data_IF_404715301610
#
_entry.id   IF_404715301610
#
_cell.length_a   1.000
_cell.length_b   1.000
_cell.length_c   1.000
_cell.angle_alpha   90.00
_cell.angle_beta   90.00
_cell.angle_gamma   90.00
#
_symmetry.space_group_name_H-M   'P 1'
#
loop_
_entity.id
_entity.type
_entity.pdbx_description
1 polymer ?
#
# COMPACT_ATOMS: atom_id res chain seq x y z
N UNK A 1 51.97 27.13 26.68
CA UNK A 1 51.74 25.86 26.17
C UNK A 1 50.07 26.02 25.71
N UNK A 2 49.52 25.87 24.84
CA UNK A 2 48.10 25.91 24.30
C UNK A 2 47.50 25.27 25.31
N UNK A 3 46.16 25.18 25.84
CA UNK A 3 44.87 24.28 25.49
C UNK A 3 43.48 25.11 25.21
N UNK A 4 43.36 25.34 24.40
CA UNK A 4 41.67 25.10 24.18
C UNK A 4 41.23 24.08 24.11
N UNK A 5 40.26 24.19 24.68
CA UNK A 5 38.89 23.38 24.94
C UNK A 5 37.46 23.94 24.56
N UNK A 6 37.11 24.17 23.41
CA UNK A 6 36.12 23.39 22.18
C UNK A 6 34.63 23.24 23.10
N UNK A 7 33.89 24.25 22.76
CA UNK A 7 32.43 24.16 22.74
C UNK A 7 32.39 22.81 22.26
N UNK A 8 31.35 21.66 23.04
CA UNK A 8 30.29 20.62 22.62
C UNK A 8 29.27 21.27 22.05
N UNK A 9 29.08 21.50 20.95
CA UNK A 9 27.98 21.67 20.36
C UNK A 9 28.07 20.42 19.70
N UNK A 10 27.67 20.01 20.56
CA UNK A 10 26.43 17.81 20.06
C UNK A 10 25.57 17.98 19.62
N UNK A 11 25.22 18.72 18.48
CA UNK A 11 23.81 18.10 18.33
C UNK A 11 23.54 16.77 18.29
N UNK A 12 22.24 16.81 19.05
CA UNK A 12 22.08 15.34 18.62
C UNK A 12 21.61 14.84 17.34
N UNK A 13 21.36 13.34 17.11
CA UNK A 13 21.23 13.15 16.00
C UNK A 13 19.45 13.15 16.36
N UNK A 14 18.38 14.21 15.55
CA UNK A 14 17.41 13.61 15.11
C UNK A 14 17.43 13.05 14.18
N UNK A 15 16.81 11.48 13.92
CA UNK A 15 16.86 10.56 13.12
C UNK A 15 16.20 11.23 11.87
N UNK A 16 17.33 11.92 11.08
CA UNK A 16 16.78 12.62 9.95
C UNK A 16 15.77 11.94 8.61
N UNK A 17 14.71 11.65 9.15
CA UNK A 17 13.86 10.52 8.31
C UNK A 17 14.09 9.20 8.62
N UNK A 18 13.55 8.71 9.59
CA UNK A 18 12.06 8.31 8.74
C UNK A 18 11.78 8.32 7.31
N UNK A 19 13.07 7.50 6.56
CA UNK A 19 12.36 7.51 4.67
C UNK A 19 11.33 6.12 5.71
N UNK A 20 10.09 7.37 6.20
CA UNK A 20 8.88 5.68 6.16
C UNK A 20 7.97 6.69 4.66
N UNK A 21 8.50 5.57 3.58
CA UNK A 21 7.73 5.80 2.74
C UNK A 21 6.06 5.89 2.99
N UNK A 22 5.39 7.17 2.74
CA UNK A 22 4.45 7.30 3.17
C UNK A 22 3.16 6.66 3.12
N UNK A 23 3.40 4.93 2.82
CA UNK A 23 2.24 4.17 2.36
C UNK A 23 1.32 4.36 3.74
N UNK A 24 -0.26 4.69 3.28
CA UNK A 24 -1.29 4.53 4.53
C UNK A 24 -1.09 3.23 4.60
N UNK A 25 -1.36 3.24 5.67
CA UNK A 25 -1.77 1.69 6.34
C UNK A 25 -2.88 0.98 6.41
N UNK A 26 -4.04 1.48 6.16
CA UNK A 26 -5.52 1.35 6.01
C UNK A 26 -5.60 1.02 4.41
N UNK A 27 -5.05 1.54 3.61
CA UNK A 27 -4.86 1.50 2.17
C UNK A 27 -4.23 0.14 2.13
N UNK A 28 -2.82 -0.36 2.16
CA UNK A 28 -2.09 -1.64 2.66
C UNK A 28 -3.20 -2.88 3.07
N UNK A 29 -3.70 -2.57 4.33
CA UNK A 29 -4.45 -3.52 4.88
C UNK A 29 -5.60 -3.94 4.18
N UNK A 30 -6.33 -2.98 3.33
CA UNK A 30 -7.46 -3.12 2.75
C UNK A 30 -7.45 -3.76 1.61
N UNK A 31 -6.23 -3.52 0.69
CA UNK A 31 -5.88 -4.35 -0.35
C UNK A 31 -5.33 -5.50 0.12
N UNK A 32 -5.04 -5.91 0.98
CA UNK A 32 -4.32 -7.40 1.25
C UNK A 32 -5.60 -8.22 1.82
N UNK A 33 -6.46 -7.41 2.24
CA UNK A 33 -8.16 -8.03 2.55
C UNK A 33 -9.07 -8.16 1.65
N UNK A 34 -9.29 -7.29 0.65
CA UNK A 34 -9.91 -7.27 -0.54
C UNK A 34 -9.42 -8.50 -1.48
N UNK A 35 -8.16 -8.66 -1.73
CA UNK A 35 -7.44 -9.41 -2.59
C UNK A 35 -6.71 -10.88 -1.98
N UNK A 36 -7.17 -10.87 -0.42
CA UNK A 36 -6.92 -11.59 0.00
C UNK A 36 -7.02 -13.41 -0.64
N UNK A 37 -7.87 -13.63 -1.49
CA UNK A 37 -8.14 -14.41 -2.68
C UNK A 37 -6.98 -15.17 -3.74
N UNK A 38 -6.41 -13.92 -3.51
CA UNK A 38 -4.92 -13.76 -4.75
C UNK A 38 -3.89 -14.22 -4.09
N UNK A 39 -2.50 -15.08 -4.68
CA UNK A 39 -1.68 -15.67 -3.70
C UNK A 39 -0.55 -14.11 -3.93
N UNK A 40 0.19 -14.11 -2.92
CA UNK A 40 0.88 -12.76 -2.80
C UNK A 40 2.34 -13.44 -2.91
N UNK A 41 2.76 -12.85 -4.17
CA UNK A 41 3.96 -12.69 -4.68
C UNK A 41 5.33 -11.90 -3.89
N UNK A 42 4.62 -10.57 -3.70
CA UNK A 42 5.64 -9.90 -3.38
C UNK A 42 5.20 -8.25 -2.76
N UNK A 43 5.50 -8.16 -1.36
CA UNK A 43 5.07 -6.89 -0.87
C UNK A 43 5.92 -6.17 0.26
N UNK A 44 6.29 -4.98 -0.72
CA UNK A 44 7.31 -4.30 0.12
C UNK A 44 6.93 -3.03 0.53
N UNK A 45 6.48 -3.18 1.63
CA UNK A 45 6.12 -2.24 2.64
C UNK A 45 6.52 -0.50 2.60
N UNK A 46 8.00 -0.58 2.41
CA UNK A 46 9.21 0.49 2.20
C UNK A 46 8.77 0.92 0.77
N UNK A 47 8.41 0.06 -0.62
CA UNK A 47 7.83 1.28 -1.72
C UNK A 47 6.32 1.43 -1.86
N UNK A 48 5.94 0.43 -0.87
CA UNK A 48 4.32 0.61 -1.13
C UNK A 48 3.61 -0.34 -2.36
N UNK A 49 4.36 -1.18 -3.09
CA UNK A 49 4.32 -2.38 -4.16
C UNK A 49 3.68 -3.59 -3.21
N UNK A 50 2.65 -3.80 -3.75
CA UNK A 50 1.90 -5.76 -3.34
C UNK A 50 2.07 -6.10 -5.17
N UNK A 51 3.02 -7.38 -5.39
CA UNK A 51 2.94 -7.81 -6.65
C UNK A 51 1.91 -9.15 -6.30
N UNK A 52 1.05 -9.79 -6.59
CA UNK A 52 0.06 -10.78 -6.53
C UNK A 52 0.63 -11.96 -7.78
N UNK A 53 0.13 -12.77 -7.94
CA UNK A 53 0.25 -14.41 -8.90
C UNK A 53 -1.19 -14.25 -9.53
N UNK A 54 -1.03 -15.35 -10.27
CA UNK A 54 -2.68 -15.85 -10.45
C UNK A 54 -3.51 -16.43 -9.74
N UNK A 55 -4.71 -15.70 -9.52
CA UNK A 55 -5.24 -16.07 -8.28
C UNK A 55 -6.95 -16.27 -8.74
N UNK A 56 -7.73 -17.01 -8.23
CA UNK A 56 -9.17 -17.30 -9.18
C UNK A 56 -10.36 -16.81 -8.63
N UNK A 57 -11.04 -15.43 -8.27
CA UNK A 57 -12.23 -14.95 -7.51
C UNK A 57 -12.86 -15.91 -7.04
N UNK A 58 -13.90 -16.00 -6.08
CA UNK A 58 -14.69 -17.12 -6.00
C UNK A 58 -15.91 -16.70 -6.48
N UNK A 59 -16.70 -17.37 -7.06
CA UNK A 59 -17.94 -17.35 -8.71
C UNK A 59 -17.26 -17.11 -9.51
N UNK A 60 -16.27 -16.70 -10.07
CA UNK A 60 -15.15 -16.86 -11.48
C UNK A 60 -14.74 -17.49 -11.68
N UNK A 61 -14.67 -17.90 -13.47
CA UNK A 61 -13.35 -19.16 -13.60
C UNK A 61 -12.03 -18.73 -14.00
N UNK A 62 -12.34 -17.25 -14.19
CA UNK A 62 -11.28 -16.58 -14.95
C UNK A 62 -10.26 -16.11 -13.82
N UNK A 63 -8.85 -16.33 -14.32
CA UNK A 63 -7.93 -16.21 -13.19
C UNK A 63 -7.08 -14.89 -13.71
N UNK A 64 -6.93 -13.91 -12.25
CA UNK A 64 -6.84 -12.44 -12.40
C UNK A 64 -5.51 -12.28 -11.54
N UNK A 65 -4.08 -11.52 -11.88
CA UNK A 65 -3.21 -11.03 -11.02
C UNK A 65 -3.58 -9.55 -10.73
N UNK A 66 -3.00 -9.00 -9.89
CA UNK A 66 -3.01 -7.58 -9.19
C UNK A 66 -1.82 -7.33 -9.21
N UNK A 67 -1.17 -5.74 -9.54
CA UNK A 67 -0.38 -5.41 -8.95
C UNK A 67 -0.76 -4.13 -8.74
N UNK A 68 -0.47 -3.61 -6.82
CA UNK A 68 -0.69 -2.66 -6.46
C UNK A 68 0.15 -1.92 -6.11
N UNK A 69 -0.09 -0.74 -6.09
CA UNK A 69 1.23 0.45 -5.40
C UNK A 69 0.35 1.30 -5.44
N UNK A 70 0.50 1.80 -3.70
CA UNK A 70 -0.04 2.51 -2.92
C UNK A 70 1.32 3.91 -3.04
N UNK A 71 1.02 4.95 -3.36
CA UNK A 71 1.69 5.95 -4.16
C UNK A 71 1.78 7.25 -2.52
N UNK A 72 0.88 7.55 -2.21
CA UNK A 72 0.80 8.40 -1.40
C UNK A 72 -0.34 8.54 -0.12
N UNK A 73 0.12 8.82 1.36
CA UNK A 73 -0.61 9.19 2.35
C UNK A 73 -1.74 8.98 2.36
N UNK A 74 -2.36 9.73 1.58
CA UNK A 74 -3.91 10.10 1.47
C UNK A 74 -4.93 8.59 1.28
N UNK A 75 -6.19 9.00 1.68
CA UNK A 75 -7.27 8.23 1.81
C UNK A 75 -8.11 8.04 0.36
N UNK A 76 -7.32 8.23 -0.37
CA UNK A 76 -8.12 8.57 -1.88
C UNK A 76 -7.87 7.89 -3.03
N UNK A 77 -8.62 7.63 -4.49
CA UNK A 77 -8.00 7.00 -5.27
C UNK A 77 -6.93 7.43 -5.57
N UNK A 78 -6.49 8.65 -6.06
CA UNK A 78 -5.09 9.05 -6.58
C UNK A 78 -3.91 8.58 -6.31
N UNK A 79 -4.27 8.03 -4.33
CA UNK A 79 -3.19 7.50 -3.85
C UNK A 79 -2.73 5.77 -3.42
N UNK A 80 -3.86 5.24 -4.99
CA UNK A 80 -4.02 3.92 -5.00
C UNK A 80 -4.01 3.66 -6.53
N UNK A 81 -3.01 2.57 -6.80
CA UNK A 81 -2.88 2.31 -8.16
C UNK A 81 -2.92 0.96 -8.30
N UNK A 82 -4.00 0.47 -9.61
CA UNK A 82 -4.14 -1.06 -8.98
C UNK A 82 -3.97 -1.57 -10.52
N UNK A 83 -3.50 -2.29 -11.10
CA UNK A 83 -3.21 -2.92 -12.27
C UNK A 83 -3.67 -4.21 -11.99
N UNK A 84 -4.69 -4.49 -13.19
CA UNK A 84 -5.48 -6.04 -13.29
C UNK A 84 -4.83 -6.50 -14.23
N UNK A 85 -4.67 -7.91 -14.20
CA UNK A 85 -4.51 -8.21 -15.77
C UNK A 85 -4.51 -9.82 -15.30
N UNK A 86 -6.03 -10.71 -16.79
CA UNK A 86 -6.47 -11.80 -16.32
C UNK A 86 -5.47 -12.55 -17.84
N UNK A 87 -5.94 -13.86 -17.95
CA UNK A 87 -4.90 -14.92 -18.85
C UNK A 87 -5.31 -14.76 -20.30
N UNK A 88 -6.31 -14.00 -20.23
CA UNK A 88 -6.82 -13.76 -21.59
C UNK A 88 -6.47 -12.11 -22.29
N UNK A 89 -5.93 -11.62 -21.45
CA UNK A 89 -5.28 -10.12 -21.58
C UNK A 89 -6.20 -8.88 -20.44
N UNK A 90 -6.21 -7.96 -21.19
CA UNK A 90 -6.47 -6.58 -20.37
C UNK A 90 -7.97 -6.86 -19.81
N UNK A 91 -8.23 -6.20 -18.48
CA UNK A 91 -9.48 -6.45 -17.88
C UNK A 91 -10.04 -5.16 -18.11
N UNK A 92 -11.03 -5.35 -17.96
CA UNK A 92 -12.20 -3.98 -18.37
C UNK A 92 -12.29 -2.94 -17.12
N UNK A 93 -11.58 -1.62 -17.50
CA UNK A 93 -11.52 -0.33 -16.87
C UNK A 93 -12.68 -0.36 -15.33
N UNK A 94 -14.17 -0.77 -15.68
CA UNK A 94 -15.40 -0.91 -14.46
C UNK A 94 -14.39 -2.13 -13.75
N UNK A 95 -14.08 -2.79 -13.93
CA UNK A 95 -13.84 -3.81 -13.07
C UNK A 95 -12.77 -3.82 -12.32
N UNK A 96 -11.99 -2.84 -12.61
CA UNK A 96 -10.59 -2.22 -12.17
C UNK A 96 -10.86 -1.30 -11.22
N UNK A 97 -11.88 -0.45 -11.85
CA UNK A 97 -12.66 0.65 -10.65
C UNK A 97 -12.88 -0.02 -9.73
N UNK A 98 -14.00 -1.00 -9.77
CA UNK A 98 -14.79 -1.79 -8.65
C UNK A 98 -13.85 -2.13 -7.44
N UNK A 99 -12.89 -2.66 -8.09
CA UNK A 99 -11.90 -2.97 -6.88
C UNK A 99 -11.11 -1.86 -6.19
N UNK A 100 -10.85 -0.90 -7.05
CA UNK A 100 -9.80 0.30 -6.29
C UNK A 100 -10.79 1.07 -5.32
N UNK A 101 -12.56 1.39 -5.37
CA UNK A 101 -13.78 1.71 -4.63
C UNK A 101 -13.72 0.86 -3.62
N UNK A 102 -13.62 -1.40 -4.05
CA UNK A 102 -13.56 -1.77 -2.81
C UNK A 102 -12.56 -1.79 -1.54
N UNK A 103 -11.15 -1.64 -2.14
CA UNK A 103 -10.09 -0.80 -1.30
C UNK A 103 -10.44 0.30 -0.55
N UNK A 104 -10.83 1.45 -1.46
CA UNK A 104 -11.31 2.33 -0.59
C UNK A 104 -11.98 2.15 0.39
N UNK A 105 -13.42 1.65 0.25
CA UNK A 105 -14.36 1.68 1.09
C UNK A 105 -13.54 0.48 2.13
N UNK A 106 -13.16 0.17 2.01
CA UNK A 106 -12.38 -1.05 3.28
C UNK A 106 -11.51 -0.09 3.93
N UNK A 107 -10.73 0.32 3.18
CA UNK A 107 -9.57 1.04 3.75
C UNK A 107 -10.19 2.32 5.16
N UNK A 108 -11.47 2.61 4.55
CA UNK A 108 -12.27 4.03 5.41
C UNK A 108 -13.05 3.00 6.24
N UNK A 109 -13.41 1.87 6.23
CA UNK A 109 -13.98 0.85 7.32
C UNK A 109 -12.75 0.99 8.77
N UNK A 110 -11.71 0.20 8.19
CA UNK A 110 -10.56 -0.05 9.21
C UNK A 110 -10.12 1.26 10.05
N UNK A 111 -10.09 2.22 9.45
CA UNK A 111 -9.94 3.79 10.03
C UNK A 111 -10.59 4.23 10.82
N UNK A 112 -12.13 3.97 10.46
CA UNK A 112 -12.96 4.44 11.42
C UNK A 112 -12.99 3.46 12.43
N UNK A 113 -13.01 1.97 12.67
CA UNK A 113 -12.72 1.20 13.41
C UNK A 113 -11.86 1.30 14.52
N UNK A 114 -10.29 1.91 14.11
CA UNK A 114 -8.95 2.42 14.87
C UNK A 114 -9.27 3.72 15.42
N UNK A 115 -10.50 4.57 14.80
CA UNK A 115 -10.40 5.55 15.37
C UNK A 115 -11.94 5.45 16.66
N UNK A 116 -12.43 4.52 16.76
CA UNK A 116 -13.27 4.00 17.59
C UNK A 116 -13.00 3.47 18.80
N UNK A 117 -11.98 3.57 18.98
CA UNK A 117 -10.95 2.70 20.42
C UNK A 117 -10.41 3.85 20.96
#
# INVERSE_FOLDING_TARGET
>A
MLSALAACGGQAPTPRGAENVAVNRYLWAASLDVLSFLPIQTADPFTGVISTGFGTPPGTNRAYRANIQVTDPALDARSLNVALQSRSGPVALETQRAIEDAILSRARQLRIADGAL
#
